data_IF_480776951139
#
_entry.id   IF_480776951139
#
_cell.length_a   1.000
_cell.length_b   1.000
_cell.length_c   1.000
_cell.angle_alpha   90.00
_cell.angle_beta   90.00
_cell.angle_gamma   90.00
#
_symmetry.space_group_name_H-M   'P 1'
#
loop_
_entity.id
_entity.type
_entity.pdbx_description
1 polymer ?
#
# COMPACT_ATOMS: atom_id res chain seq x y z
N UNK A 1 2.89 -11.08 38.22
CA UNK A 1 2.15 -10.60 36.78
C UNK A 1 2.54 -9.17 36.57
N UNK A 2 2.96 -8.64 37.58
CA UNK A 2 2.62 -6.91 37.89
C UNK A 2 3.85 -6.18 37.66
N UNK A 3 5.66 -7.61 38.29
CA UNK A 3 6.52 -6.78 37.87
C UNK A 3 6.54 -6.65 36.20
N UNK A 4 6.31 -7.72 35.09
CA UNK A 4 6.39 -7.02 33.92
C UNK A 4 5.24 -6.03 33.45
N UNK A 5 4.36 -5.54 33.64
CA UNK A 5 4.01 -4.23 33.59
C UNK A 5 4.82 -3.39 33.91
N UNK A 6 5.24 -3.36 35.06
CA UNK A 6 6.27 -2.19 35.47
C UNK A 6 7.93 -1.82 34.73
N UNK A 7 8.08 -3.16 34.19
CA UNK A 7 9.38 -3.00 33.10
C UNK A 7 8.89 -2.54 31.53
N UNK A 8 7.57 -3.00 31.36
CA UNK A 8 7.16 -2.09 29.77
C UNK A 8 7.03 -0.65 30.54
N UNK A 9 6.64 -0.04 31.00
CA UNK A 9 6.58 1.64 31.25
C UNK A 9 7.92 2.46 31.52
N UNK A 10 8.75 1.90 31.75
CA UNK A 10 10.15 2.49 32.15
C UNK A 10 10.35 3.83 30.67
N UNK A 11 10.03 4.97 31.42
CA UNK A 11 10.92 5.93 30.10
C UNK A 11 12.09 6.07 30.07
N UNK A 12 12.26 5.52 28.74
CA UNK A 12 13.57 5.48 27.87
C UNK A 12 14.42 7.20 27.76
N UNK A 13 13.22 7.60 26.92
CA UNK A 13 13.77 9.13 26.62
C UNK A 13 12.36 9.89 26.51
N UNK A 14 12.96 11.12 27.19
CA UNK A 14 11.72 12.40 26.74
C UNK A 14 11.93 13.34 26.22
N UNK A 15 11.70 13.28 25.11
CA UNK A 15 11.55 15.06 24.03
C UNK A 15 10.20 15.80 24.43
N UNK A 16 10.55 16.83 24.94
CA UNK A 16 9.29 17.69 24.78
C UNK A 16 8.01 16.52 25.60
N UNK A 17 7.27 16.73 24.61
CA UNK A 17 5.73 16.17 25.24
C UNK A 17 5.59 14.76 24.72
N UNK A 18 6.42 13.86 23.97
CA UNK A 18 6.53 12.75 23.22
C UNK A 18 7.45 12.04 24.60
N UNK A 19 6.79 10.83 25.71
CA UNK A 19 7.14 10.14 26.11
C UNK A 19 7.60 8.59 25.69
N UNK A 20 8.73 8.49 25.07
CA UNK A 20 8.92 7.20 24.67
C UNK A 20 9.47 6.02 25.46
N UNK A 21 8.36 4.91 25.59
CA UNK A 21 8.33 4.24 26.45
C UNK A 21 8.71 2.47 26.14
N UNK A 22 9.40 1.96 26.46
CA UNK A 22 9.81 0.47 26.29
C UNK A 22 8.45 -0.25 24.95
N UNK A 23 7.58 -0.02 25.40
CA UNK A 23 6.14 -0.50 24.24
C UNK A 23 6.14 0.03 22.90
N UNK A 24 6.69 1.43 22.84
CA UNK A 24 6.99 2.11 21.44
C UNK A 24 7.68 1.32 20.72
N UNK A 25 8.75 1.00 21.06
CA UNK A 25 10.17 -0.09 20.65
C UNK A 25 9.63 -1.10 20.25
N UNK A 26 8.54 -2.11 21.13
CA UNK A 26 8.21 -3.26 20.75
C UNK A 26 7.32 -3.02 19.83
N UNK A 27 6.48 -2.30 19.54
CA UNK A 27 5.14 -2.40 18.50
C UNK A 27 5.41 -1.88 17.46
N UNK A 28 7.12 -0.58 17.38
CA UNK A 28 7.64 -0.11 15.83
C UNK A 28 8.08 -1.49 15.83
N UNK A 29 8.88 -2.42 16.13
CA UNK A 29 9.36 -3.73 16.25
C UNK A 29 8.61 -4.62 15.34
N UNK A 30 7.33 -4.63 16.10
CA UNK A 30 6.53 -5.71 15.55
C UNK A 30 5.66 -5.09 14.39
N UNK A 31 5.70 -4.03 14.22
CA UNK A 31 5.13 -3.56 12.76
C UNK A 31 5.98 -3.93 11.70
N UNK A 32 7.20 -3.73 11.91
CA UNK A 32 8.08 -3.87 11.32
C UNK A 32 8.44 -5.12 10.54
N UNK A 33 8.16 -6.24 11.65
CA UNK A 33 8.29 -7.88 11.41
C UNK A 33 7.16 -7.78 10.70
N UNK A 34 6.02 -7.68 11.26
CA UNK A 34 4.71 -8.11 10.05
C UNK A 34 4.80 -7.39 8.76
N UNK A 35 5.15 -6.32 8.52
CA UNK A 35 5.46 -5.69 6.98
C UNK A 35 6.31 -6.88 6.32
N UNK A 36 7.29 -7.23 7.02
CA UNK A 36 8.91 -7.45 6.10
C UNK A 36 7.83 -9.10 5.71
N UNK A 37 7.21 -9.47 6.68
CA UNK A 37 6.77 -11.14 6.82
C UNK A 37 5.77 -11.06 5.49
N UNK A 38 4.71 -10.13 5.98
CA UNK A 38 3.86 -9.85 4.38
C UNK A 38 4.12 -10.07 3.28
N UNK A 39 5.40 -8.75 2.85
CA UNK A 39 5.89 -8.69 1.83
C UNK A 39 6.62 -9.98 0.90
N UNK A 40 7.15 -10.75 2.15
CA UNK A 40 7.82 -12.11 1.93
C UNK A 40 7.20 -12.96 1.51
N UNK A 41 5.65 -12.92 1.76
CA UNK A 41 4.83 -13.85 1.49
C UNK A 41 4.32 -13.32 0.56
N UNK A 42 3.75 -12.72 0.22
CA UNK A 42 3.15 -11.77 -0.90
C UNK A 42 4.28 -11.93 -2.46
N UNK A 43 5.26 -11.84 -2.47
CA UNK A 43 6.37 -11.18 -2.81
C UNK A 43 6.34 -13.57 -3.68
N UNK A 44 7.00 -14.12 -3.04
CA UNK A 44 6.82 -15.97 -3.04
C UNK A 44 5.48 -16.31 -3.78
N UNK A 45 4.40 -15.63 -3.36
CA UNK A 45 3.32 -16.31 -3.70
C UNK A 45 2.70 -15.42 -5.46
N UNK A 46 3.21 -14.30 -5.71
CA UNK A 46 3.25 -13.62 -6.89
C UNK A 46 4.24 -14.56 -7.90
N UNK A 47 5.91 -14.30 -7.48
CA UNK A 47 6.48 -15.13 -8.34
C UNK A 47 6.05 -16.81 -8.76
N UNK A 48 5.55 -17.74 -7.71
CA UNK A 48 4.90 -18.97 -7.60
C UNK A 48 3.72 -19.11 -8.73
N UNK A 49 3.03 -17.95 -8.54
CA UNK A 49 1.85 -17.86 -9.81
C UNK A 49 2.29 -17.43 -11.02
N UNK A 50 3.29 -16.70 -11.34
CA UNK A 50 3.74 -16.05 -12.48
C UNK A 50 4.61 -17.87 -13.36
N UNK A 51 4.95 -18.37 -12.05
CA UNK A 51 5.67 -19.42 -13.05
C UNK A 51 4.74 -20.28 -13.79
N UNK A 52 3.36 -20.70 -12.32
CA UNK A 52 2.66 -21.61 -13.03
C UNK A 52 2.02 -21.03 -14.26
N UNK A 53 1.38 -19.73 -14.83
CA UNK A 53 0.67 -19.27 -15.64
C UNK A 53 1.64 -18.79 -17.06
N UNK A 54 2.95 -18.79 -16.81
CA UNK A 54 3.84 -18.56 -17.93
C UNK A 54 3.67 -16.63 -17.78
N UNK A 55 3.11 -16.09 -16.99
CA UNK A 55 3.22 -14.52 -17.19
C UNK A 55 4.30 -13.81 -16.96
N UNK A 56 4.64 -12.82 -17.43
CA UNK A 56 5.85 -11.99 -17.97
C UNK A 56 6.36 -11.74 -16.35
N UNK A 57 7.88 -11.74 -16.57
CA UNK A 57 8.85 -11.75 -15.04
C UNK A 57 8.78 -10.40 -14.90
N UNK A 58 8.22 -9.24 -15.67
CA UNK A 58 8.56 -8.21 -15.55
C UNK A 58 7.33 -7.63 -15.08
N UNK A 59 6.24 -8.04 -15.67
CA UNK A 59 4.83 -7.35 -15.07
C UNK A 59 4.66 -7.96 -13.45
N UNK A 60 4.99 -9.23 -13.55
CA UNK A 60 4.65 -10.34 -12.05
C UNK A 60 5.95 -8.92 -11.32
N UNK A 61 6.73 -8.52 -11.42
CA UNK A 61 8.08 -7.23 -10.85
C UNK A 61 7.23 -6.11 -10.59
N UNK A 62 6.30 -5.51 -11.78
CA UNK A 62 6.08 -4.28 -11.59
C UNK A 62 4.58 -4.30 -10.61
N UNK A 63 3.91 -5.27 -10.66
CA UNK A 63 2.93 -5.42 -9.55
C UNK A 63 3.06 -5.46 -8.08
N UNK A 64 4.21 -6.71 -7.94
CA UNK A 64 5.05 -6.88 -6.86
C UNK A 64 5.61 -5.42 -5.81
N UNK A 65 5.91 -4.75 -7.07
CA UNK A 65 6.84 -3.04 -6.96
C UNK A 65 5.06 -2.49 -6.32
N UNK A 66 4.16 -2.81 -6.85
CA UNK A 66 3.11 -1.74 -6.36
C UNK A 66 2.83 -1.73 -5.22
N UNK A 67 2.55 -3.12 -5.17
CA UNK A 67 1.88 -3.72 -3.67
C UNK A 67 2.94 -3.08 -2.66
N UNK A 68 4.46 -3.44 -3.16
CA UNK A 68 5.02 -3.36 -1.86
C UNK A 68 5.46 -2.23 -1.31
N UNK A 69 5.14 -1.02 -2.17
CA UNK A 69 4.88 0.74 -1.80
C UNK A 69 3.39 0.97 -1.23
N UNK A 70 2.31 0.23 -1.14
CA UNK A 70 1.71 0.55 -0.74
C UNK A 70 1.61 0.13 0.50
N UNK A 71 1.75 -0.97 0.93
CA UNK A 71 2.56 -1.78 2.43
C UNK A 71 3.15 -0.78 3.06
N UNK A 72 3.92 -0.33 2.56
CA UNK A 72 5.38 0.24 3.23
C UNK A 72 4.53 1.77 3.32
N UNK A 73 3.44 2.20 2.86
CA UNK A 73 3.17 3.55 3.17
C UNK A 73 1.99 3.39 4.32
N UNK A 74 0.94 2.17 4.59
CA UNK A 74 0.74 2.13 5.25
C UNK A 74 1.24 1.65 6.66
N UNK A 75 2.06 0.97 6.69
CA UNK A 75 3.65 0.71 7.56
C UNK A 75 3.91 1.91 8.78
N UNK A 76 4.48 2.90 7.20
CA UNK A 76 4.96 4.05 7.89
C UNK A 76 4.14 4.88 8.59
N UNK A 77 2.82 4.78 8.03
CA UNK A 77 1.45 5.75 8.86
C UNK A 77 1.13 5.02 10.64
N UNK A 78 1.49 3.55 10.21
CA UNK A 78 0.86 2.83 11.79
C UNK A 78 2.53 3.80 12.57
N UNK A 79 3.71 3.46 12.02
CA UNK A 79 4.34 3.66 12.64
C UNK A 79 4.28 5.14 13.32
N UNK A 80 4.26 6.03 12.66
CA UNK A 80 4.14 7.68 12.94
C UNK A 80 2.64 7.61 13.94
N UNK A 81 2.32 7.20 14.22
CA UNK A 81 0.87 6.81 14.86
C UNK A 81 1.11 6.61 15.95
N UNK A 82 1.97 5.87 16.40
CA UNK A 82 2.42 4.75 17.88
C UNK A 82 3.58 5.91 18.71
N UNK A 83 4.49 6.80 17.17
CA UNK A 83 4.94 8.09 17.77
C UNK A 83 4.46 9.32 18.19
N UNK A 84 2.81 9.22 18.40
CA UNK A 84 1.97 9.91 18.34
C UNK A 84 1.92 11.50 17.25
N UNK A 85 2.15 10.96 16.22
CA UNK A 85 1.70 11.86 14.94
C UNK A 85 0.82 11.40 14.30
N UNK A 86 -0.20 12.77 14.22
CA UNK A 86 -1.38 12.77 13.60
C UNK A 86 -1.37 12.19 12.68
N UNK A 87 -1.59 11.05 11.74
CA UNK A 87 -1.91 10.71 10.71
C UNK A 87 -2.72 11.39 10.04
N UNK A 88 -3.69 11.38 10.49
CA UNK A 88 -4.86 12.25 9.59
C UNK A 88 -4.63 13.13 9.23
N UNK A 89 -3.61 13.85 9.97
CA UNK A 89 -3.44 15.63 9.10
C UNK A 89 -2.24 15.07 8.34
N UNK A 90 -1.67 14.26 7.90
CA UNK A 90 -0.71 13.84 6.61
C UNK A 90 -1.98 13.44 5.96
N UNK A 91 -2.98 12.29 5.88
CA UNK A 91 -4.13 11.67 4.91
C UNK A 91 -4.87 13.06 4.31
N UNK A 92 -5.54 13.93 5.24
CA UNK A 92 -6.21 15.50 5.04
C UNK A 92 -4.86 15.75 4.04
N UNK A 93 -4.10 16.08 3.95
CA UNK A 93 -2.50 16.83 3.00
C UNK A 93 -2.46 15.83 1.64
N UNK A 94 -2.43 14.66 2.25
CA UNK A 94 -2.23 13.53 0.83
C UNK A 94 -3.38 13.54 -0.02
N UNK A 95 -4.27 13.77 0.50
CA UNK A 95 -5.72 13.97 -0.29
C UNK A 95 -5.99 14.50 -1.63
N UNK A 96 -5.34 16.00 -1.54
CA UNK A 96 -5.04 17.00 -2.46
C UNK A 96 -4.23 16.19 -3.71
N UNK A 97 -3.08 15.67 -3.07
CA UNK A 97 -2.17 14.98 -3.93
C UNK A 97 -2.93 13.81 -4.61
N UNK A 98 -3.84 13.29 -4.17
CA UNK A 98 -4.24 11.76 -4.69
C UNK A 98 -5.29 12.48 -5.34
N UNK A 99 -5.75 13.65 -5.33
CA UNK A 99 -7.04 14.03 -6.39
C UNK A 99 -6.26 14.47 -7.77
N UNK A 100 -4.61 15.31 -7.61
CA UNK A 100 -4.10 15.46 -8.69
C UNK A 100 -3.46 14.34 -9.80
N UNK A 101 -2.89 13.38 -9.13
CA UNK A 101 -2.58 12.04 -9.33
C UNK A 101 -3.90 11.39 -10.34
N UNK A 102 -4.76 11.39 -9.65
CA UNK A 102 -6.61 11.20 -10.28
C UNK A 102 -7.00 11.79 -11.68
N UNK A 103 -6.67 12.97 -11.12
CA UNK A 103 -6.56 14.23 -13.05
C UNK A 103 -5.63 13.47 -13.81
N UNK A 104 -4.35 13.57 -13.26
CA UNK A 104 -3.27 13.19 -14.17
C UNK A 104 -3.65 11.66 -15.04
N UNK A 105 -4.14 10.70 -14.19
CA UNK A 105 -4.48 9.60 -14.76
C UNK A 105 -5.79 9.05 -15.51
N UNK A 106 -6.80 10.15 -15.59
CA UNK A 106 -7.85 10.37 -15.48
C UNK A 106 -8.42 9.81 -17.25
N UNK A 107 -7.50 10.28 -18.26
CA UNK A 107 -7.37 9.52 -19.68
C UNK A 107 -7.09 8.64 -19.29
N UNK A 108 -6.29 7.38 -19.18
CA UNK A 108 -6.01 6.04 -18.56
C UNK A 108 -7.10 5.48 -18.30
N UNK A 109 -7.68 5.76 -17.33
CA UNK A 109 -8.92 5.43 -16.81
C UNK A 109 -10.22 5.17 -17.29
N UNK A 110 -10.26 6.48 -18.13
CA UNK A 110 -11.45 6.59 -19.56
C UNK A 110 -11.14 5.43 -20.48
N UNK A 111 -10.35 5.27 -20.92
CA UNK A 111 -9.67 4.69 -22.11
C UNK A 111 -10.25 3.18 -21.59
N UNK A 112 -9.78 2.22 -20.38
CA UNK A 112 -9.97 1.56 -19.49
C UNK A 112 -11.40 1.40 -19.19
N UNK A 113 -12.20 1.99 -18.49
CA UNK A 113 -13.34 1.98 -18.70
C UNK A 113 -14.24 1.82 -20.18
N UNK A 114 -13.89 2.69 -21.40
CA UNK A 114 -14.49 2.66 -22.08
C UNK A 114 -14.47 0.97 -23.21
N UNK A 115 -13.31 0.40 -22.98
CA UNK A 115 -12.92 -1.15 -23.02
C UNK A 115 -13.97 -1.70 -22.48
N UNK A 116 -14.33 -1.27 -21.20
CA UNK A 116 -15.01 -2.33 -20.72
C UNK A 116 -16.54 -2.51 -21.34
N UNK A 117 -16.93 -1.15 -21.29
CA UNK A 117 -18.27 -0.61 -21.97
C UNK A 117 -18.64 -1.05 -22.98
N UNK A 118 -17.37 -0.77 -24.24
CA UNK A 118 -18.11 -1.49 -25.05
C UNK A 118 -17.75 -3.32 -25.30
N UNK A 119 -17.17 -3.70 -24.47
CA UNK A 119 -17.21 -5.34 -24.74
C UNK A 119 -18.39 -5.90 -24.05
N UNK A 120 -18.93 -4.93 -23.29
CA UNK A 120 -20.45 -5.01 -22.30
C UNK A 120 -21.47 -4.98 -23.11
N UNK A 121 -21.64 -4.07 -23.23
CA UNK A 121 -22.46 -3.85 -24.44
C UNK A 121 -23.04 -4.41 -25.58
N UNK A 122 -21.53 -5.09 -26.23
CA UNK A 122 -21.13 -5.59 -27.64
C UNK A 122 -21.65 -4.56 -28.66
N UNK A 123 -21.32 -3.79 -28.26
CA UNK A 123 -21.26 -2.70 -29.43
C UNK A 123 -20.36 -2.39 -30.72
N UNK A 124 -18.99 -3.50 -30.24
CA UNK A 124 -18.03 -3.68 -30.86
C UNK A 124 -17.88 -5.12 -30.93
N UNK A 125 -18.11 -6.11 -32.15
CA UNK A 125 -17.60 -7.81 -31.98
C UNK A 125 -16.82 -7.97 -32.57
N UNK A 126 -15.71 -8.65 -32.06
CA UNK A 126 -14.89 -9.36 -32.83
C UNK A 126 -14.70 -9.43 -34.40
N UNK A 127 -13.80 -8.92 -35.11
CA UNK A 127 -13.48 -9.04 -36.61
C UNK A 127 -14.72 -7.53 -37.18
N UNK A 128 -15.34 -6.87 -36.35
CA UNK A 128 -15.52 -5.42 -36.73
C UNK A 128 -14.43 -4.75 -37.76
N UNK A 129 -14.38 -4.01 -38.68
CA UNK A 129 -14.23 -3.25 -39.57
C UNK A 129 -15.20 -2.06 -38.51
N UNK A 130 -13.96 -1.24 -38.21
CA UNK A 130 -14.50 0.12 -38.08
C UNK A 130 -13.95 1.80 -38.69
N UNK A 131 -14.34 2.48 -39.18
CA UNK A 131 -13.73 3.83 -39.57
C UNK A 131 -13.81 4.73 -37.60
N UNK A 132 -12.46 5.63 -37.24
CA UNK A 132 -12.49 5.94 -36.26
C UNK A 132 -12.08 7.30 -36.93
N UNK A 133 -12.66 8.26 -36.25
CA UNK A 133 -12.57 9.46 -36.57
C UNK A 133 -11.38 10.17 -36.14
#
# INVERSE_FOLDING_TARGET
>A
MESFSNFLEIELLSVGNYTIKVYTLITIALIFIITKLFLIVTKRLLLARAKRYKIDEGNTYALYRIISYVVWVIAIGLLLETIGIKVTVLIAGSAALLVGIGLGLQQTFNDIISGIILISEKSIRINDVLEVD
#
